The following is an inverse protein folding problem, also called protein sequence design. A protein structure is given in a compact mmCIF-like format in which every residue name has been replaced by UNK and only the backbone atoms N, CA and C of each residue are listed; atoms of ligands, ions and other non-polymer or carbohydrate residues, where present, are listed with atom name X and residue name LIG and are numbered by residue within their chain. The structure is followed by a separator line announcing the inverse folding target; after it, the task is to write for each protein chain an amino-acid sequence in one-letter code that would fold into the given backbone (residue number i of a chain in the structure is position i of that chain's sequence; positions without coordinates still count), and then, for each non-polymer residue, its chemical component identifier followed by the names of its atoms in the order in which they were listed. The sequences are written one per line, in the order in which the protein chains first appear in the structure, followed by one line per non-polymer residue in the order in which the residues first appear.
data_IF_420936014900
#
_entry.id   IF_420936014900
#
_cell.length_a   1.000
_cell.length_b   1.000
_cell.length_c   1.000
_cell.angle_alpha   90.00
_cell.angle_beta   90.00
_cell.angle_gamma   90.00
#
_symmetry.space_group_name_H-M   'P 1'
#
loop_
_entity.id
_entity.type
_entity.pdbx_description
1 polymer ?
#
# COMPACT_ATOMS: atom_id res chain seq x y z
N UNK A 1 8.88 11.96 -12.65
CA UNK A 1 8.47 10.78 -11.99
C UNK A 1 7.49 10.10 -12.20
N UNK A 2 6.71 8.79 -13.07
CA UNK A 2 5.61 8.48 -13.63
C UNK A 2 5.25 7.69 -12.00
N UNK A 3 4.17 7.75 -12.09
CA UNK A 3 3.54 6.87 -10.89
C UNK A 3 1.85 5.88 -11.22
N UNK A 4 1.92 4.94 -10.77
CA UNK A 4 0.31 4.30 -11.27
C UNK A 4 -0.12 4.12 -9.72
N UNK A 5 -1.61 4.17 -9.83
CA UNK A 5 -2.70 3.75 -8.65
C UNK A 5 -2.96 2.90 -9.82
N UNK A 6 -3.51 1.59 -9.05
CA UNK A 6 -4.34 -0.09 -9.09
C UNK A 6 -5.48 0.37 -9.17
N UNK A 7 -6.47 0.34 -10.24
CA UNK A 7 -8.37 0.66 -9.75
C UNK A 7 -9.12 -0.69 -9.71
N UNK A 8 -8.94 -1.21 -9.02
CA UNK A 8 -9.73 -2.78 -8.56
C UNK A 8 -11.52 -2.49 -9.25
N UNK A 9 -12.22 -3.61 -9.43
CA UNK A 9 -13.51 -3.03 -8.92
C UNK A 9 -13.59 -2.92 -7.38
N UNK A 10 -14.70 -1.91 -7.23
CA UNK A 10 -14.79 -1.90 -5.48
C UNK A 10 -13.91 -1.13 -4.82
N UNK A 11 -12.62 -0.81 -5.46
CA UNK A 11 -11.83 -0.01 -4.54
C UNK A 11 -12.56 1.59 -4.83
N UNK A 12 -11.95 2.88 -3.59
CA UNK A 12 -13.45 3.49 -3.32
C UNK A 12 -12.06 4.67 -2.80
N UNK A 13 -10.63 4.70 -2.44
CA UNK A 13 -9.49 5.66 -2.52
C UNK A 13 -8.39 6.01 -3.16
N UNK A 14 -9.11 5.30 -4.09
CA UNK A 14 -7.94 5.46 -6.22
C UNK A 14 -8.05 6.85 -6.22
N UNK A 15 -9.28 7.44 -5.95
CA UNK A 15 -9.11 9.52 -6.67
C UNK A 15 -8.59 9.82 -5.53
N UNK A 16 -8.44 9.43 -4.09
CA UNK A 16 -7.76 10.29 -2.72
C UNK A 16 -6.65 10.12 -3.24
N UNK A 17 -5.91 9.12 -3.70
CA UNK A 17 -4.43 9.11 -3.54
C UNK A 17 -3.92 8.85 -4.26
N UNK A 18 -5.10 9.36 -5.79
CA UNK A 18 -4.24 10.10 -6.97
C UNK A 18 -4.19 11.68 -6.59
N UNK A 19 -4.96 12.04 -5.88
CA UNK A 19 -4.72 13.50 -5.56
C UNK A 19 -3.49 13.51 -4.58
N UNK A 20 -3.12 12.95 -3.68
CA UNK A 20 -2.62 12.83 -2.51
C UNK A 20 -1.10 12.55 -3.64
N UNK A 21 -0.94 11.63 -4.51
CA UNK A 21 0.36 12.16 -5.35
C UNK A 21 0.72 13.75 -6.00
N UNK A 22 -0.71 13.49 -7.25
CA UNK A 22 0.11 15.21 -7.66
C UNK A 22 -0.05 15.99 -6.91
N UNK A 23 -0.34 16.59 -5.75
CA UNK A 23 -0.73 17.23 -4.93
C UNK A 23 0.83 17.22 -4.29
N UNK A 24 1.80 16.25 -4.10
CA UNK A 24 3.02 16.51 -3.54
C UNK A 24 4.57 16.12 -5.09
N UNK A 25 3.81 15.48 -6.03
CA UNK A 25 4.84 15.24 -6.95
C UNK A 25 4.71 15.98 -8.21
N UNK A 26 3.78 16.69 -7.92
CA UNK A 26 3.18 18.10 -9.03
C UNK A 26 2.58 17.25 -10.43
N UNK A 27 2.37 15.91 -10.67
CA UNK A 27 2.13 15.34 -11.74
C UNK A 27 1.06 14.24 -11.33
N UNK A 28 0.24 14.40 -11.85
CA UNK A 28 -1.03 13.23 -11.47
C UNK A 28 -0.72 11.39 -11.94
N UNK A 29 -0.98 10.95 -11.47
CA UNK A 29 -0.55 9.18 -11.54
C UNK A 29 -1.11 8.80 -12.45
N UNK A 30 -0.86 8.02 -13.73
CA UNK A 30 -1.76 6.80 -14.28
C UNK A 30 -2.83 6.16 -13.84
N UNK A 31 -4.26 6.37 -13.98
CA UNK A 31 -4.90 5.43 -12.99
C UNK A 31 -5.24 4.03 -14.25
N UNK A 32 -4.70 2.86 -13.48
CA UNK A 32 -4.26 1.54 -14.00
C UNK A 32 -5.23 0.48 -14.21
N UNK A 33 -6.37 0.33 -14.89
CA UNK A 33 -7.34 -0.64 -14.60
C UNK A 33 -6.48 -2.14 -14.09
N UNK A 34 -7.35 -2.87 -13.07
CA UNK A 34 -6.37 -3.64 -12.64
C UNK A 34 -6.32 -5.54 -13.93
N UNK A 35 -7.44 -5.12 -14.93
CA UNK A 35 -7.76 -6.02 -15.76
C UNK A 35 -6.53 -5.99 -16.94
N UNK A 36 -5.18 -4.95 -16.98
CA UNK A 36 -4.73 -4.76 -17.55
C UNK A 36 -3.47 -5.65 -17.31
N UNK A 37 -2.88 -6.03 -18.54
CA UNK A 37 -1.38 -7.58 -18.19
C UNK A 37 0.03 -6.69 -17.75
N UNK A 38 0.00 -5.56 -18.11
CA UNK A 38 1.34 -4.50 -18.27
C UNK A 38 1.40 -3.15 -17.79
N UNK A 39 2.62 -3.38 -16.94
CA UNK A 39 2.94 -1.66 -16.60
C UNK A 39 2.70 -1.09 -17.67
N UNK A 40 2.47 0.40 -17.91
CA UNK A 40 3.50 1.35 -18.30
C UNK A 40 4.86 1.58 -18.63
N UNK A 41 5.62 1.99 -19.63
CA UNK A 41 7.23 2.24 -19.09
C UNK A 41 7.81 3.05 -18.57
N UNK A 42 8.39 3.30 -17.67
CA UNK A 42 8.91 3.70 -16.50
C UNK A 42 8.03 4.58 -15.74
N UNK A 43 7.51 3.70 -15.40
CA UNK A 43 6.55 3.64 -14.14
C UNK A 43 7.77 3.48 -12.76
N UNK A 44 7.89 4.48 -11.43
CA UNK A 44 8.81 4.40 -10.54
C UNK A 44 8.18 4.60 -9.22
N UNK A 45 6.89 4.57 -9.30
CA UNK A 45 6.18 4.16 -8.01
C UNK A 45 4.90 3.63 -8.37
N UNK A 46 4.23 2.53 -7.43
CA UNK A 46 2.78 1.94 -8.08
C UNK A 46 2.31 2.14 -6.47
N UNK A 47 1.26 2.49 -6.33
CA UNK A 47 0.16 2.45 -5.63
C UNK A 47 -1.30 1.90 -5.81
N UNK A 48 -1.20 0.65 -4.55
CA UNK A 48 -2.64 -0.38 -4.72
C UNK A 48 -3.64 0.73 -3.64
N UNK A 49 -4.68 1.31 -3.73
CA UNK A 49 -5.41 2.45 -3.13
C UNK A 49 -6.10 1.25 -2.18
N UNK A 50 -6.80 1.86 -1.17
CA UNK A 50 -7.47 1.46 0.15
C UNK A 50 -9.25 1.14 -0.55
N UNK A 51 -10.10 0.52 -0.23
CA UNK A 51 -11.48 0.55 -0.58
C UNK A 51 -12.15 -0.89 0.09
N UNK A 52 -12.54 -1.63 -0.73
CA UNK A 52 -13.52 -2.94 -0.80
C UNK A 52 -13.53 -3.65 -1.90
N UNK A 53 -12.20 -3.83 -2.64
CA UNK A 53 -11.96 -4.89 -3.49
C UNK A 53 -12.76 -5.64 -3.88
N UNK A 54 -13.50 -6.12 -4.78
CA UNK A 54 -14.36 -6.87 -4.86
C UNK A 54 -15.48 -6.88 -3.92
N UNK A 55 -15.65 -6.04 -3.40
CA UNK A 55 -16.84 -5.75 -1.74
C UNK A 55 -16.07 -6.70 -0.74
N UNK A 56 -15.19 -7.02 -0.54
CA UNK A 56 -14.04 -8.39 0.00
C UNK A 56 -14.93 -9.59 0.33
N UNK A 57 -15.75 -9.97 -0.48
CA UNK A 57 -16.69 -10.90 -0.44
C UNK A 57 -16.49 -12.26 0.10
N UNK A 58 -15.16 -12.73 -0.71
CA UNK A 58 -14.50 -13.71 -0.32
C UNK A 58 -13.38 -13.31 1.04
N UNK A 59 -12.55 -12.75 1.02
CA UNK A 59 -12.03 -12.43 2.31
C UNK A 59 -11.03 -11.24 1.50
N UNK A 60 -10.95 -9.90 2.40
CA UNK A 60 -10.46 -8.54 2.29
C UNK A 60 -9.06 -8.69 1.30
N UNK A 61 -9.08 -8.27 0.10
CA UNK A 61 -8.39 -8.13 -0.85
C UNK A 61 -7.76 -9.47 -1.71
N UNK A 62 -8.17 -10.67 -1.13
CA UNK A 62 -7.95 -12.00 -1.79
C UNK A 62 -8.34 -12.06 -3.06
N UNK A 63 -9.62 -11.50 -3.39
CA UNK A 63 -9.90 -11.53 -5.20
C UNK A 63 -9.00 -10.41 -5.76
N UNK A 64 -8.61 -9.46 -5.29
CA UNK A 64 -7.99 -8.24 -6.30
C UNK A 64 -6.66 -8.94 -6.39
N UNK A 65 -6.14 -9.27 -5.48
CA UNK A 65 -4.45 -9.88 -5.30
C UNK A 65 -4.35 -11.07 -6.45
N UNK A 66 -5.29 -11.81 -7.24
CA UNK A 66 -5.70 -12.50 -8.54
C UNK A 66 -5.60 -11.68 -9.54
N UNK A 67 -5.58 -10.50 -9.68
CA UNK A 67 -6.11 -9.56 -11.01
C UNK A 67 -4.68 -9.89 -11.83
N UNK A 68 -5.09 -9.64 -13.41
CA UNK A 68 -4.36 -9.55 -14.38
C UNK A 68 -3.31 -8.46 -14.51
N UNK A 69 -3.30 -7.84 -13.52
CA UNK A 69 -1.69 -6.84 -13.37
C UNK A 69 -1.56 -7.50 -12.39
N UNK A 70 -1.48 -8.00 -11.29
CA UNK A 70 -0.56 -8.35 -10.17
C UNK A 70 0.91 -8.85 -10.50
N UNK A 71 0.73 -10.01 -11.49
CA UNK A 71 2.16 -10.93 -11.89
C UNK A 71 2.99 -9.39 -11.99
N UNK A 72 2.67 -8.41 -13.20
CA UNK A 72 3.48 -7.12 -13.29
C UNK A 72 4.35 -6.71 -12.21
N UNK A 73 3.06 -6.29 -11.19
CA UNK A 73 3.37 -5.37 -9.72
C UNK A 73 4.55 -6.26 -9.25
N UNK A 74 4.36 -7.55 -9.22
CA UNK A 74 5.09 -8.24 -8.17
C UNK A 74 6.17 -8.93 -9.04
N UNK A 75 6.40 -8.49 -10.43
CA UNK A 75 8.09 -8.43 -11.55
C UNK A 75 8.45 -7.03 -10.94
N UNK A 76 7.57 -5.55 -11.06
CA UNK A 76 7.99 -4.56 -10.93
C UNK A 76 8.74 -4.71 -9.59
N UNK A 77 8.22 -4.80 -8.25
CA UNK A 77 8.55 -4.84 -7.18
C UNK A 77 10.16 -6.01 -6.69
N UNK A 78 10.33 -7.07 -7.49
CA UNK A 78 11.10 -7.31 -7.85
C UNK A 78 12.26 -7.11 -8.38
N UNK A 79 12.31 -6.11 -9.04
CA UNK A 79 12.98 -4.82 -9.82
C UNK A 79 13.70 -3.68 -8.76
N UNK A 80 12.86 -3.63 -7.55
CA UNK A 80 12.79 -2.59 -6.65
C UNK A 80 12.47 -1.49 -6.63
N UNK A 81 11.16 -1.36 -7.69
CA UNK A 81 10.71 -0.22 -7.61
C UNK A 81 9.12 0.25 -6.47
N UNK A 82 9.34 0.84 -6.24
CA UNK A 82 8.85 1.22 -4.84
C UNK A 82 7.41 0.93 -5.21
N UNK A 83 6.79 0.05 -4.23
CA UNK A 83 5.15 -0.56 -3.89
C UNK A 83 4.68 0.43 -2.79
N UNK A 84 3.65 1.13 -2.73
CA UNK A 84 2.89 1.39 -1.81
C UNK A 84 1.41 0.72 -1.51
N UNK A 85 1.04 0.37 -0.92
CA UNK A 85 -0.56 -0.46 -0.67
C UNK A 85 -0.88 -0.04 1.02
N UNK A 86 -2.12 0.90 0.45
CA UNK A 86 -3.08 1.39 1.65
C UNK A 86 -4.17 0.58 1.98
N UNK A 87 -4.33 0.60 3.01
CA UNK A 87 -5.58 -0.27 3.84
C UNK A 87 -6.15 -1.28 2.78
N UNK A 88 -6.67 -1.62 2.13
CA UNK A 88 -7.51 -2.68 1.08
C UNK A 88 -5.86 -2.89 0.39
N UNK A 89 -4.85 -1.86 0.04
CA UNK A 89 -3.96 -2.65 -0.97
C UNK A 89 -2.53 -2.75 0.22
N UNK A 90 -2.59 -2.86 1.23
CA UNK A 90 -1.94 -3.50 2.23
C UNK A 90 -2.45 -4.84 2.42
N UNK A 91 -3.75 -4.95 2.47
CA UNK A 91 -4.32 -6.35 2.24
C UNK A 91 -4.34 -7.02 1.22
N UNK A 92 -3.98 -6.48 -0.16
CA UNK A 92 -4.02 -7.08 -1.55
C UNK A 92 -2.46 -7.41 -1.37
N UNK A 93 -1.38 -6.76 -0.93
CA UNK A 93 -0.30 -7.12 -1.33
C UNK A 93 0.08 -8.03 -0.03
N UNK A 94 -0.38 -8.17 0.88
CA UNK A 94 -0.43 -9.75 1.36
C UNK A 94 -0.55 -10.81 1.06
N UNK A 95 -1.85 -10.65 0.58
CA UNK A 95 -2.17 -11.90 -0.68
C UNK A 95 -2.07 -12.61 -1.44
N UNK A 96 -1.36 -11.09 -2.11
CA UNK A 96 -0.16 -11.21 -3.48
C UNK A 96 1.35 -11.95 -3.03
N UNK A 97 1.56 -11.79 -1.66
CA UNK A 97 3.19 -12.38 -1.30
C UNK A 97 4.01 -11.63 -1.25
N UNK A 98 3.50 -10.25 -1.55
CA UNK A 98 4.79 -9.30 -1.72
C UNK A 98 4.92 -8.90 0.19
N UNK A 99 4.22 -8.94 0.77
CA UNK A 99 4.31 -8.58 2.37
C UNK A 99 3.72 -10.11 3.42
N UNK A 100 3.75 -10.17 4.15
CA UNK A 100 4.19 -11.55 4.76
C UNK A 100 2.09 -11.62 5.06
N UNK A 101 1.18 -12.92 5.09
CA UNK A 101 0.27 -13.19 5.08
C UNK A 101 -0.28 -12.93 6.63
N UNK A 102 -1.24 -11.72 6.63
CA UNK A 102 -1.40 -11.61 8.63
C UNK A 102 -2.17 -10.37 8.40
N UNK A 103 -3.36 -10.48 8.50
CA UNK A 103 -4.68 -9.85 8.38
C UNK A 103 -6.22 -10.11 8.68
N UNK A 104 -6.77 -9.83 9.40
CA UNK A 104 -8.06 -9.82 9.48
C UNK A 104 -8.64 -8.64 9.53
N UNK A 105 -9.25 -8.48 8.46
CA UNK A 105 -9.83 -7.21 7.95
C UNK A 105 -9.09 -5.76 8.26
N UNK A 106 -7.52 -5.62 8.31
CA UNK A 106 -6.98 -5.08 9.15
C UNK A 106 -6.30 -4.88 10.13
N UNK A 107 -6.76 -6.16 11.88
CA UNK A 107 -6.07 -6.48 12.73
C UNK A 107 -4.65 -7.01 11.96
N UNK A 108 -3.31 -6.68 12.08
CA UNK A 108 -2.13 -7.19 11.71
C UNK A 108 -2.07 -8.12 12.53
N UNK A 109 -1.66 -9.84 12.30
CA UNK A 109 -1.56 -10.77 12.85
C UNK A 109 -0.45 -11.59 12.00
N UNK A 110 0.40 -12.01 13.17
CA UNK A 110 1.69 -13.01 12.83
C UNK A 110 2.13 -14.10 13.80
N UNK A 111 2.95 -14.99 13.24
CA UNK A 111 3.29 -15.77 14.50
C UNK A 111 4.34 -15.24 15.41
N UNK A 112 5.05 -15.66 16.51
CA UNK A 112 6.00 -14.74 17.17
C UNK A 112 7.60 -14.82 16.58
N UNK A 113 7.49 -15.76 15.55
CA UNK A 113 8.61 -15.90 14.51
C UNK A 113 8.54 -15.01 13.59
N UNK A 114 7.96 -14.44 12.85
CA UNK A 114 7.35 -14.08 11.77
C UNK A 114 7.53 -12.69 12.76
N UNK A 115 6.94 -12.00 14.10
CA UNK A 115 7.00 -10.73 14.55
C UNK A 115 8.18 -10.38 14.86
N UNK A 116 9.18 -11.37 15.54
CA UNK A 116 10.75 -11.31 16.09
C UNK A 116 11.31 -10.37 15.00
N UNK A 117 11.36 -11.46 13.56
CA UNK A 117 11.71 -11.20 12.42
C UNK A 117 11.84 -10.03 12.18
N UNK A 118 10.35 -9.53 11.62
CA UNK A 118 9.73 -7.94 11.23
C UNK A 118 10.85 -6.70 12.16
N UNK A 119 10.70 -7.12 13.59
CA UNK A 119 11.01 -6.06 14.36
C UNK A 119 13.05 -6.38 14.59
N UNK A 120 13.83 -7.29 14.20
CA UNK A 120 14.48 -7.13 14.38
C UNK A 120 15.55 -7.02 13.37
N UNK A 121 15.09 -7.03 12.14
CA UNK A 121 15.18 -6.42 10.85
C UNK A 121 14.82 -5.06 10.30
N UNK A 122 14.18 -4.61 11.48
CA UNK A 122 13.87 -3.23 11.21
C UNK A 122 12.58 -2.90 10.23
N UNK A 123 11.51 -3.88 9.95
CA UNK A 123 10.43 -3.44 8.93
C UNK A 123 9.55 -3.03 9.58
N UNK A 124 9.04 -2.83 10.77
CA UNK A 124 7.98 -2.36 11.57
C UNK A 124 7.87 -0.89 11.12
N UNK A 125 7.74 -0.65 9.90
CA UNK A 125 7.22 0.98 9.58
C UNK A 125 6.76 1.74 10.64
N UNK A 126 5.63 1.54 11.13
CA UNK A 126 4.49 2.14 12.05
C UNK A 126 4.54 1.66 12.98
N UNK A 127 3.24 1.67 13.76
CA UNK A 127 2.70 1.80 14.76
C UNK A 127 1.85 2.66 15.20
N UNK A 128 0.70 1.80 16.03
CA UNK A 128 -0.22 2.87 16.43
C UNK A 128 -0.01 3.04 18.28
N UNK A 129 -0.15 4.17 18.33
CA UNK A 129 0.43 4.86 19.41
C UNK A 129 -0.62 4.49 20.97
N UNK A 130 -1.78 3.92 20.49
CA UNK A 130 -2.60 3.07 21.40
C UNK A 130 -3.11 1.90 20.24
N UNK A 131 -4.01 0.85 21.49
CA UNK A 131 -4.43 0.03 20.65
C UNK A 131 -5.66 0.00 19.90
N UNK A 132 -5.56 0.04 18.55
CA UNK A 132 -6.87 0.54 17.36
C UNK A 132 -7.38 -0.57 17.27
N UNK A 133 -7.22 -1.52 16.94
CA UNK A 133 -7.57 -2.52 15.84
C UNK A 133 -7.52 -4.02 16.57
N UNK A 134 -6.48 -4.39 17.38
CA UNK A 134 -5.77 -5.47 18.02
C UNK A 134 -4.77 -6.13 17.29
N UNK A 135 -4.16 -5.10 16.18
CA UNK A 135 -2.90 -5.70 15.71
C UNK A 135 -1.60 -6.20 16.54
N UNK A 136 -1.08 -7.21 16.62
CA UNK A 136 0.27 -7.80 16.97
C UNK A 136 1.26 -6.50 17.08
N UNK A 137 1.32 -6.36 18.40
CA UNK A 137 2.73 -5.38 19.18
C UNK A 137 2.39 -3.96 18.23
N UNK A 138 0.81 -3.66 18.42
CA UNK A 138 0.52 -2.10 17.75
C UNK A 138 0.54 -1.64 16.38
N UNK A 139 1.12 -2.84 14.96
CA UNK A 139 2.04 -2.61 14.34
C UNK A 139 0.87 -2.29 12.86
N UNK A 140 0.96 -0.72 12.59
CA UNK A 140 0.40 -0.44 11.58
C UNK A 140 0.62 -0.40 10.13
N UNK A 141 2.05 -0.85 10.30
CA UNK A 141 2.18 -1.07 8.54
C UNK A 141 3.84 -1.68 8.81
N UNK A 142 4.43 -2.08 7.52
CA UNK A 142 5.22 -2.99 7.38
C UNK A 142 6.15 -2.94 5.90
N UNK A 143 7.13 -2.91 5.99
CA UNK A 143 8.16 -3.46 4.57
C UNK A 143 8.34 -4.97 4.29
N UNK A 144 8.54 -5.11 2.78
CA UNK A 144 9.54 -6.24 2.49
C UNK A 144 10.58 -5.94 2.84
N UNK A 145 11.15 -7.47 2.56
CA UNK A 145 12.56 -7.93 2.93
C UNK A 145 13.28 -6.73 2.32
N UNK A 146 13.48 -6.32 0.92
CA UNK A 146 14.02 -5.41 0.09
C UNK A 146 13.99 -3.85 0.48
N UNK A 147 12.52 -3.46 1.60
CA UNK A 147 12.27 -2.48 2.10
C UNK A 147 12.00 -1.51 0.79
N UNK A 148 11.64 -2.19 -0.37
CA UNK A 148 11.22 -1.14 -1.20
C UNK A 148 9.21 -1.40 -1.34
N UNK A 149 8.67 -2.00 -1.11
CA UNK A 149 7.52 -2.83 -0.76
C UNK A 149 6.90 -2.32 0.57
N UNK A 150 6.03 -1.26 0.26
CA UNK A 150 5.34 -0.60 1.92
C UNK A 150 3.71 -0.99 2.04
N UNK A 151 3.09 -1.87 3.13
CA UNK A 151 1.75 -2.13 3.55
C UNK A 151 1.61 -1.28 4.48
N UNK A 152 0.31 -0.45 4.20
CA UNK A 152 -0.03 0.18 6.22
C UNK A 152 -1.70 0.02 6.03
N UNK A 153 -2.07 0.15 7.03
CA UNK A 153 -3.03 0.28 7.38
C UNK A 153 -4.09 1.60 7.46
N UNK A 154 -3.36 2.57 8.12
CA UNK A 154 -3.89 3.86 8.12
C UNK A 154 -4.11 4.58 6.76
N UNK A 155 -5.06 5.86 6.47
CA UNK A 155 -5.16 6.50 5.07
C UNK A 155 -4.42 7.78 5.71
N UNK A 156 -2.99 7.81 5.35
CA UNK A 156 -2.25 9.15 5.11
C UNK A 156 -2.62 9.68 3.86
N UNK A 157 -3.19 9.27 2.80
CA UNK A 157 -3.86 10.29 1.26
C UNK A 157 -4.88 10.88 2.13
N UNK A 158 -5.59 10.88 2.91
CA UNK A 158 -6.83 11.55 3.91
C UNK A 158 -6.45 12.88 4.16
N UNK A 159 -5.41 13.37 5.06
CA UNK A 159 -5.01 13.94 5.94
C UNK A 159 -3.79 14.45 4.87
N UNK A 160 -3.89 14.61 4.03
CA UNK A 160 -2.52 15.62 2.78
C UNK A 160 -2.88 17.01 2.95
N UNK A 161 -4.29 17.33 2.86
CA UNK A 161 -4.70 18.91 2.68
C UNK A 161 -5.11 19.52 3.95
N UNK A 162 -4.52 20.79 4.37
CA UNK A 162 -5.31 21.33 5.31
C UNK A 162 -6.81 21.57 5.16
N UNK A 163 -7.76 21.33 4.23
CA UNK A 163 -9.09 21.51 4.44
C UNK A 163 -9.94 19.83 4.81
N UNK A 164 -8.86 19.15 5.53
CA UNK A 164 -8.78 17.71 5.48
C UNK A 164 -8.32 17.63 7.38
N UNK A 165 -8.58 18.99 7.74
CA UNK A 165 -8.20 19.16 9.27
C UNK A 165 -6.70 19.09 9.69
N UNK A 166 -5.88 18.43 9.55
CA UNK A 166 -4.67 18.33 9.27
C UNK A 166 -3.42 17.37 7.98
N UNK A 167 -2.73 17.92 8.03
CA UNK A 167 -1.77 18.00 6.76
C UNK A 167 -0.41 16.70 7.06
N UNK A 168 -0.80 15.96 8.04
CA UNK A 168 0.68 14.98 9.02
C UNK A 168 0.92 14.25 7.90
N UNK A 169 -0.05 13.54 7.14
CA UNK A 169 -0.08 12.72 5.60
C UNK A 169 1.15 12.59 4.66
N UNK A 170 1.07 13.85 4.60
CA UNK A 170 1.83 14.68 3.43
C UNK A 170 3.69 14.22 3.43
N UNK A 171 3.73 14.27 4.48
CA UNK A 171 5.47 13.55 4.53
C UNK A 171 5.96 12.50 4.14
N UNK A 172 4.85 11.50 4.18
CA UNK A 172 4.93 10.06 4.07
C UNK A 172 5.46 10.25 2.35
N UNK A 173 4.52 10.76 1.38
CA UNK A 173 4.47 10.67 0.62
C UNK A 173 5.71 12.04 -0.10
N UNK A 174 6.03 12.78 0.06
CA UNK A 174 7.32 13.49 0.41
C UNK A 174 8.56 12.78 0.29
N UNK A 175 8.49 12.10 1.58
CA UNK A 175 9.82 11.05 2.02
C UNK A 175 9.91 9.92 0.87
N UNK A 176 8.62 9.56 -0.10
CA UNK A 176 8.26 8.71 -1.10
C UNK A 176 9.17 8.77 -2.31
N UNK A 177 9.10 10.34 -2.49
CA UNK A 177 9.69 10.96 -3.78
C UNK A 177 11.02 10.66 -3.50
N UNK A 178 12.11 11.43 -2.54
CA UNK A 178 13.37 11.37 -2.31
C UNK A 178 13.46 9.90 -2.29
N UNK A 179 13.11 8.77 -1.85
CA UNK A 179 13.58 7.45 -1.94
C UNK A 179 13.59 7.02 -3.97
N UNK A 180 12.69 7.63 -4.51
CA UNK A 180 13.17 7.75 -5.94
C UNK A 180 13.43 8.58 -7.22
N UNK A 181 13.76 9.56 -6.46
CA UNK A 181 14.56 10.79 -7.18
C UNK A 181 16.05 10.45 -7.14
#
# INVERSE_FOLDING_TARGET
MKSAVIVFPGSNCDRDLAVAIREVTGHAPVMLWHGESELPDGIGLIAVPGGFSYGDYLRSGAMAARSRIMPSIIEAAGRGVPVLGICNGFQILTEAGLLPVAHHDGNFTADGETLDRLEGEGRVAFRYAESVNGSARDIAGILNDAGNVLGMMPHPERVIEAAHGKTDGRRLFEGLLETVA
#
